data_IF_629567978785
#
_entry.id   IF_629567978785
#
_cell.length_a   1.000
_cell.length_b   1.000
_cell.length_c   1.000
_cell.angle_alpha   90.00
_cell.angle_beta   90.00
_cell.angle_gamma   90.00
#
_symmetry.space_group_name_H-M   'P 1'
#
loop_
_entity.id
_entity.type
_entity.pdbx_description
1 polymer ?
#
# COMPACT_ATOMS: atom_id res chain seq x y z
N UNK A 1 0.70 -3.24 6.66
CA UNK A 1 1.51 -2.53 5.80
C UNK A 1 1.33 -0.99 6.06
N UNK A 2 2.64 -0.32 6.59
CA UNK A 2 2.59 0.92 6.45
C UNK A 2 3.28 1.41 5.23
N UNK A 3 2.82 2.71 4.58
CA UNK A 3 3.70 4.06 3.93
C UNK A 3 4.20 4.27 5.02
N UNK A 4 5.74 4.96 4.49
CA UNK A 4 6.28 6.04 4.61
C UNK A 4 6.79 7.19 3.63
N UNK A 5 6.20 8.52 3.65
CA UNK A 5 6.78 9.29 2.39
C UNK A 5 7.52 10.95 3.28
N UNK A 6 9.00 11.14 3.47
CA UNK A 6 9.78 11.63 3.61
C UNK A 6 9.98 11.86 5.02
N UNK A 7 9.84 10.45 5.66
CA UNK A 7 9.92 10.29 7.21
C UNK A 7 9.11 9.96 8.10
N UNK A 8 7.62 10.31 7.38
CA UNK A 8 5.98 10.77 7.87
C UNK A 8 5.11 9.37 7.77
N UNK A 9 4.32 8.88 8.09
CA UNK A 9 2.87 7.90 8.39
C UNK A 9 2.21 8.63 8.30
N UNK A 10 0.92 8.14 7.61
CA UNK A 10 -0.45 9.02 7.80
C UNK A 10 -1.27 7.98 8.68
N UNK A 11 -1.66 8.74 9.60
CA UNK A 11 -2.73 8.12 10.57
C UNK A 11 -4.23 8.07 10.23
N UNK A 12 -5.42 7.48 10.00
CA UNK A 12 -6.65 7.48 9.79
C UNK A 12 -6.62 8.36 8.55
N UNK A 13 -6.19 7.83 7.38
CA UNK A 13 -6.08 9.10 6.11
C UNK A 13 -6.08 8.27 4.94
N UNK A 14 -6.03 9.11 3.95
CA UNK A 14 -6.37 8.62 2.36
C UNK A 14 -4.78 8.61 1.43
N UNK A 15 -4.31 7.61 1.20
CA UNK A 15 -3.13 7.53 0.59
C UNK A 15 -3.53 7.81 -0.68
N UNK A 16 -3.14 8.83 -1.81
CA UNK A 16 -2.96 8.50 -3.31
C UNK A 16 -2.00 8.16 -3.54
N UNK A 17 -2.66 6.67 -4.86
CA UNK A 17 -0.97 6.07 -5.24
C UNK A 17 -1.46 5.69 -6.94
N UNK A 18 -0.20 5.97 -7.71
CA UNK A 18 -0.29 5.79 -9.08
C UNK A 18 0.79 5.13 -9.55
N UNK A 19 -0.16 3.56 -9.90
CA UNK A 19 1.18 2.40 -10.55
C UNK A 19 1.14 2.53 -11.78
N UNK A 20 2.64 2.56 -12.49
CA UNK A 20 2.70 3.08 -14.01
C UNK A 20 2.41 3.77 -14.75
N UNK A 21 1.83 5.03 -14.20
CA UNK A 21 1.04 6.07 -14.42
C UNK A 21 -0.46 5.93 -15.24
N UNK A 22 -0.71 4.71 -14.08
CA UNK A 22 -2.61 4.38 -14.37
C UNK A 22 -3.55 5.24 -14.17
N UNK A 23 -4.53 4.95 -13.66
CA UNK A 23 -5.48 5.56 -12.89
C UNK A 23 -5.33 5.56 -11.48
N UNK A 24 -5.39 6.80 -10.75
CA UNK A 24 -5.13 7.24 -9.06
C UNK A 24 -6.03 6.04 -8.50
N UNK A 25 -5.57 5.65 -7.46
CA UNK A 25 -6.12 4.86 -6.35
C UNK A 25 -6.08 4.88 -5.09
N UNK A 26 -6.79 5.34 -4.41
CA UNK A 26 -6.96 5.27 -3.23
C UNK A 26 -6.64 4.16 -2.23
N UNK A 27 -5.91 4.04 -0.89
CA UNK A 27 -6.02 3.32 0.09
C UNK A 27 -6.23 4.25 1.59
N UNK A 28 -6.82 3.69 2.40
CA UNK A 28 -7.43 3.95 3.22
C UNK A 28 -6.03 3.43 4.73
N UNK A 29 -5.41 4.27 5.32
CA UNK A 29 -4.61 4.09 6.90
C UNK A 29 -5.57 4.05 7.70
N UNK A 30 -5.32 3.40 9.02
CA UNK A 30 -5.96 3.81 10.43
C UNK A 30 -5.39 3.98 10.94
N UNK A 31 -5.45 4.02 12.46
CA UNK A 31 -5.22 4.50 13.74
C UNK A 31 -3.38 4.11 14.05
N UNK A 32 -3.71 3.65 13.20
CA UNK A 32 -1.32 2.83 13.74
C UNK A 32 -1.02 3.13 12.25
N UNK A 33 -1.75 4.18 11.46
CA UNK A 33 -1.06 4.49 9.97
C UNK A 33 -0.44 3.00 9.26
N UNK A 34 -1.39 1.73 9.55
CA UNK A 34 -1.43 1.14 8.51
C UNK A 34 -2.79 0.28 7.45
N UNK A 35 -2.45 0.16 6.43
CA UNK A 35 -3.27 -0.65 5.66
C UNK A 35 -4.09 -1.87 6.62
N UNK A 36 -5.30 -2.22 7.10
CA UNK A 36 -5.74 -3.00 7.94
C UNK A 36 -5.68 -4.52 7.02
N UNK A 37 -5.02 -5.32 7.64
CA UNK A 37 -5.75 -6.67 6.74
C UNK A 37 -6.38 -7.85 7.80
N UNK A 38 -6.50 -7.05 8.84
CA UNK A 38 -7.68 -8.68 9.82
C UNK A 38 -8.86 -8.25 9.95
N UNK A 39 -9.82 -7.64 9.14
CA UNK A 39 -11.22 -7.82 8.63
C UNK A 39 -11.27 -8.15 7.36
N UNK A 40 -12.04 -8.67 6.84
CA UNK A 40 -11.83 -9.63 5.21
C UNK A 40 -12.26 -8.21 4.07
N UNK A 41 -12.86 -7.07 4.37
CA UNK A 41 -12.40 -5.82 3.77
C UNK A 41 -11.00 -5.36 3.68
N UNK A 42 -10.23 -5.37 4.79
CA UNK A 42 -8.74 -4.87 4.53
C UNK A 42 -7.88 -5.89 3.92
N UNK A 43 -8.43 -7.31 3.87
CA UNK A 43 -7.75 -8.40 3.44
C UNK A 43 -7.71 -8.00 2.18
N UNK A 44 -9.18 -7.93 1.74
CA UNK A 44 -9.41 -7.92 0.11
C UNK A 44 -8.21 -6.33 -0.72
N UNK A 45 -8.18 -5.85 0.76
CA UNK A 45 -7.75 -4.16 0.09
C UNK A 45 -6.00 -4.37 0.12
N UNK A 46 -5.77 -5.52 1.24
CA UNK A 46 -4.61 -5.85 1.01
C UNK A 46 -3.67 -6.14 0.02
N UNK A 47 -4.41 -7.29 -0.05
CA UNK A 47 -4.28 -8.35 -1.13
C UNK A 47 -3.98 -7.66 -2.65
N UNK A 48 -4.87 -6.95 -2.65
CA UNK A 48 -5.07 -5.97 -3.78
C UNK A 48 -3.80 -5.11 -4.44
N UNK A 49 -3.49 -4.18 -3.14
CA UNK A 49 -2.51 -3.76 -3.10
C UNK A 49 -1.35 -4.39 -3.03
N UNK A 50 -0.85 -5.55 -2.41
CA UNK A 50 0.14 -6.16 -3.28
C UNK A 50 0.41 -6.84 -4.60
N UNK A 51 -0.31 -7.64 -4.96
CA UNK A 51 -0.74 -7.66 -6.43
C UNK A 51 -0.29 -6.38 -7.26
N UNK A 52 -0.17 -5.53 -7.07
CA UNK A 52 -0.31 -3.97 -7.75
C UNK A 52 1.34 -4.09 -7.88
N UNK A 53 1.54 -4.11 -6.19
CA UNK A 53 3.32 -3.98 -6.02
C UNK A 53 3.94 -4.54 -6.94
N UNK A 54 3.57 -6.12 -7.05
CA UNK A 54 4.07 -7.37 -7.23
C UNK A 54 3.84 -7.20 -9.23
N UNK A 55 3.45 -6.77 -9.65
CA UNK A 55 3.01 -6.29 -11.30
C UNK A 55 3.57 -4.72 -11.80
N UNK A 56 3.83 -3.92 -11.07
CA UNK A 56 3.92 -2.72 -11.31
C UNK A 56 5.50 -2.60 -11.04
N UNK A 57 5.74 -1.58 -11.86
CA UNK A 57 7.52 -1.20 -11.94
C UNK A 57 7.87 0.09 -11.00
N UNK A 58 6.86 0.74 -10.94
CA UNK A 58 7.05 2.24 -10.06
C UNK A 58 5.45 2.46 -9.40
N UNK A 59 5.36 3.24 -8.21
CA UNK A 59 4.52 3.59 -7.58
C UNK A 59 4.76 5.52 -7.15
N UNK A 60 3.69 6.23 -7.88
CA UNK A 60 3.41 7.45 -7.12
C UNK A 60 2.71 7.43 -5.84
N UNK A 61 2.99 8.17 -4.83
CA UNK A 61 2.36 8.05 -3.41
C UNK A 61 2.31 9.43 -3.46
N UNK A 62 1.22 10.17 -3.00
CA UNK A 62 1.05 10.91 -2.19
C UNK A 62 -0.22 10.99 -0.79
N UNK A 63 0.15 11.66 0.23
CA UNK A 63 -0.47 11.94 1.35
C UNK A 63 -1.48 13.51 0.75
N UNK A 64 -2.56 13.54 1.96
CA UNK A 64 -3.52 14.79 1.70
C UNK A 64 -2.27 16.29 2.21
N UNK A 65 -1.81 16.03 2.96
CA UNK A 65 -0.53 17.07 3.16
C UNK A 65 0.02 17.53 2.07
N UNK A 66 0.25 16.86 0.76
CA UNK A 66 0.63 17.60 -0.55
C UNK A 66 2.10 16.31 -0.35
N UNK A 67 2.46 15.97 0.54
CA UNK A 67 3.99 15.27 0.22
C UNK A 67 3.87 13.80 -0.54
N UNK A 68 5.18 13.75 -1.13
CA UNK A 68 4.77 13.00 -2.30
C UNK A 68 5.92 12.50 -2.63
N UNK A 69 6.16 11.12 -2.73
CA UNK A 69 7.32 10.45 -3.27
C UNK A 69 7.29 8.94 -4.66
N UNK A 70 7.84 9.35 -5.19
CA UNK A 70 7.99 7.83 -6.12
C UNK A 70 9.12 7.04 -5.80
N UNK A 71 8.14 5.45 -5.63
CA UNK A 71 8.91 4.40 -5.47
C UNK A 71 9.58 3.63 -6.65
N UNK A 72 10.41 2.99 -6.85
CA UNK A 72 10.85 1.98 -8.04
C UNK A 72 10.75 0.65 -7.41
N UNK A 73 9.79 -0.13 -7.85
CA UNK A 73 9.18 -1.88 -7.62
C UNK A 73 9.98 -2.69 -8.18
N UNK A 74 11.44 -2.33 -8.51
CA UNK A 74 11.88 -3.12 -8.64
C UNK A 74 12.49 -4.80 -7.69
N UNK A 75 12.01 -5.74 -8.35
CA UNK A 75 12.35 -6.70 -7.19
C UNK A 75 11.11 -7.14 -6.30
N UNK A 76 10.16 -6.08 -6.72
CA UNK A 76 9.28 -5.75 -5.30
C UNK A 76 8.52 -7.34 -5.03
N UNK A 77 8.20 -7.89 -6.45
CA UNK A 77 7.80 -9.15 -6.63
C UNK A 77 8.12 -10.37 -5.54
N UNK A 78 9.72 -10.50 -5.82
CA UNK A 78 10.22 -10.98 -5.42
C UNK A 78 10.64 -10.89 -3.92
N UNK A 79 10.60 -9.42 -3.78
CA UNK A 79 10.67 -9.27 -2.02
C UNK A 79 9.85 -9.76 -0.83
N UNK A 80 7.94 -9.66 -2.04
CA UNK A 80 7.14 -9.38 -0.93
C UNK A 80 6.68 -11.12 -0.49
N UNK A 81 7.35 -11.72 -2.00
CA UNK A 81 7.01 -13.56 -2.09
C UNK A 81 5.74 -14.16 -1.66
N UNK A 82 5.37 -15.43 -1.67
CA UNK A 82 3.78 -15.51 -1.28
C UNK A 82 3.76 -15.96 -0.47
N UNK A 83 4.66 -15.87 0.83
CA UNK A 83 4.16 -15.98 2.19
C UNK A 83 3.28 -14.79 2.95
N UNK A 84 3.62 -13.63 2.32
CA UNK A 84 3.13 -12.10 2.55
C UNK A 84 1.38 -12.07 2.88
N UNK A 85 0.99 -13.02 3.85
CA UNK A 85 -0.59 -13.17 3.98
C UNK A 85 -1.39 -11.83 4.73
N UNK A 86 -2.54 -11.78 4.47
CA UNK A 86 -3.35 -11.06 5.23
C UNK A 86 -3.77 -11.49 6.76
N UNK A 87 -3.61 -10.53 7.71
CA UNK A 87 -3.81 -11.26 9.02
C UNK A 87 -5.18 -11.75 9.09
N UNK A 88 -6.38 -11.41 8.24
CA UNK A 88 -7.53 -12.35 8.26
C UNK A 88 -7.28 -13.71 7.90
N UNK A 89 -6.34 -14.03 7.22
CA UNK A 89 -6.22 -15.68 6.33
C UNK A 89 -6.09 -16.25 7.50
N UNK A 90 -4.88 -16.16 8.97
CA UNK A 90 -4.80 -16.64 9.95
C UNK A 90 -5.77 -17.04 11.11
N UNK A 91 -7.01 -16.40 11.07
CA UNK A 91 -8.34 -16.26 11.83
C UNK A 91 -9.29 -17.11 12.12
#
# INVERSE_FOLDING_TARGET
MSFTVAGNSLKNGEILTIFDNEKPETFQTNEQSVIESASRVGAQNFRYLLDKFKKHSKVYVRYPDGKEATFTLKGASKAIGDDCEAAFDHR
#
